data_IF_187107628495
#
_entry.id   IF_187107628495
#
_cell.length_a   1.000
_cell.length_b   1.000
_cell.length_c   1.000
_cell.angle_alpha   90.00
_cell.angle_beta   90.00
_cell.angle_gamma   90.00
#
_symmetry.space_group_name_H-M   'P 1'
#
loop_
_entity.id
_entity.type
_entity.pdbx_description
1 polymer ?
#
# COMPACT_ATOMS: atom_id res chain seq x y z
N UNK A 1 -23.74 -9.04 34.45
CA UNK A 1 -23.34 -8.08 34.13
C UNK A 1 -23.26 -8.56 32.33
N UNK A 2 -24.44 -8.62 31.22
CA UNK A 2 -23.76 -8.67 29.91
C UNK A 2 -22.74 -7.92 29.76
N UNK A 3 -22.15 -8.98 28.91
CA UNK A 3 -21.17 -8.24 27.58
C UNK A 3 -21.68 -8.31 26.55
N UNK A 4 -21.88 -6.50 26.07
CA UNK A 4 -22.74 -5.83 24.94
C UNK A 4 -21.68 -6.29 23.73
N UNK A 5 -21.90 -7.10 23.56
CA UNK A 5 -20.85 -7.84 22.09
C UNK A 5 -20.74 -6.74 21.54
N UNK A 6 -19.33 -5.98 21.69
CA UNK A 6 -18.94 -4.91 20.31
C UNK A 6 -18.88 -5.76 19.15
N UNK A 7 -19.74 -5.24 17.95
CA UNK A 7 -19.07 -5.47 17.08
C UNK A 7 -17.82 -5.70 16.57
N UNK A 8 -17.69 -6.68 16.29
CA UNK A 8 -16.24 -7.02 15.78
C UNK A 8 -15.71 -6.11 14.79
N UNK A 9 -14.61 -5.35 15.13
CA UNK A 9 -14.50 -4.13 13.96
C UNK A 9 -13.73 -4.80 12.73
N UNK A 10 -13.97 -4.70 11.76
CA UNK A 10 -13.54 -5.23 10.69
C UNK A 10 -11.75 -4.46 10.54
N UNK A 11 -11.02 -5.22 10.39
CA UNK A 11 -9.16 -4.64 10.64
C UNK A 11 -8.72 -4.97 8.92
N UNK A 12 -7.94 -3.87 8.26
CA UNK A 12 -7.49 -4.74 7.12
C UNK A 12 -6.13 -3.87 6.68
N UNK A 13 -5.52 -4.44 6.57
CA UNK A 13 -3.76 -4.46 6.00
C UNK A 13 -3.88 -3.81 4.48
N UNK A 14 -3.37 -2.62 4.36
CA UNK A 14 -2.42 -2.93 2.57
C UNK A 14 -1.22 -2.82 2.46
N UNK A 15 -0.59 -3.62 1.55
CA UNK A 15 0.58 -3.85 1.38
C UNK A 15 1.07 -3.24 0.01
N UNK A 16 1.97 -2.47 0.17
CA UNK A 16 2.47 -1.47 -1.02
C UNK A 16 3.89 -2.30 -1.62
N UNK A 17 3.90 -3.56 -2.50
CA UNK A 17 5.50 -2.81 -3.01
C UNK A 17 5.49 -2.32 -4.41
N UNK A 18 6.09 -1.29 -4.17
CA UNK A 18 6.61 -0.34 -5.15
C UNK A 18 7.21 -0.39 -6.55
N UNK A 19 6.92 -0.08 -7.32
CA UNK A 19 7.33 -0.24 -8.67
C UNK A 19 7.25 -1.75 -9.37
N UNK A 20 6.07 -2.37 -9.04
CA UNK A 20 6.06 -3.72 -9.51
C UNK A 20 4.95 -3.47 -11.05
N UNK A 21 5.40 -3.73 -12.07
CA UNK A 21 4.61 -4.12 -13.06
C UNK A 21 3.49 -5.65 -13.07
N UNK A 22 2.74 -5.19 -13.62
CA UNK A 22 1.85 -6.32 -13.72
C UNK A 22 2.18 -7.83 -14.26
N UNK A 23 3.14 -7.80 -15.38
CA UNK A 23 3.79 -8.91 -15.42
C UNK A 23 4.95 -9.61 -14.55
N UNK A 24 5.47 -9.14 -13.34
CA UNK A 24 6.48 -9.62 -13.12
C UNK A 24 5.80 -10.07 -11.84
N UNK A 25 4.38 -9.67 -11.23
CA UNK A 25 3.65 -9.83 -10.55
C UNK A 25 3.16 -11.62 -10.46
N UNK A 26 2.46 -11.69 -12.21
CA UNK A 26 1.98 -12.74 -12.41
C UNK A 26 3.10 -13.91 -12.82
N UNK A 27 4.13 -13.47 -13.14
CA UNK A 27 5.59 -14.10 -13.01
C UNK A 27 6.59 -14.61 -12.48
N UNK A 28 6.41 -14.06 -11.43
CA UNK A 28 7.12 -14.43 -9.87
C UNK A 28 6.78 -14.90 -9.05
N UNK A 29 5.61 -14.17 -8.80
CA UNK A 29 5.50 -14.31 -7.57
C UNK A 29 4.11 -15.66 -6.96
N UNK A 30 5.04 -16.65 -7.34
CA UNK A 30 4.36 -18.15 -7.27
C UNK A 30 3.59 -18.41 -6.07
N UNK A 31 4.11 -18.04 -4.88
CA UNK A 31 3.09 -18.46 -3.47
C UNK A 31 1.55 -17.50 -3.68
N UNK A 32 1.78 -16.07 -4.32
CA UNK A 32 0.16 -15.53 -4.42
C UNK A 32 -0.60 -16.00 -5.54
N UNK A 33 0.33 -16.49 -6.22
CA UNK A 33 -0.58 -17.16 -7.48
C UNK A 33 -1.40 -18.60 -7.14
N UNK A 34 -0.57 -19.05 -6.29
CA UNK A 34 -1.04 -20.52 -5.48
C UNK A 34 -2.68 -20.31 -4.79
N UNK A 35 -2.63 -19.32 -4.05
CA UNK A 35 -3.72 -18.35 -3.33
C UNK A 35 -4.88 -18.34 -4.12
N UNK A 36 -4.28 -17.77 -5.54
CA UNK A 36 -5.34 -17.53 -6.70
C UNK A 36 -5.80 -18.94 -6.96
N UNK A 37 -5.13 -19.41 -7.42
CA UNK A 37 -5.33 -20.98 -7.88
C UNK A 37 -6.29 -21.81 -6.94
N UNK A 38 -5.87 -22.08 -5.29
CA UNK A 38 -6.99 -22.79 -4.60
C UNK A 38 -8.30 -21.62 -4.14
N UNK A 39 -8.12 -20.69 -4.32
CA UNK A 39 -9.47 -19.71 -4.14
C UNK A 39 -9.56 -18.88 -2.62
N UNK A 40 -8.42 -19.01 -2.29
CA UNK A 40 -7.73 -18.28 -0.87
C UNK A 40 -7.76 -17.04 -1.27
N UNK A 41 -7.31 -16.64 -2.44
CA UNK A 41 -7.04 -14.82 -2.90
C UNK A 41 -7.67 -14.86 -4.07
N UNK A 42 -8.02 -13.44 -4.32
CA UNK A 42 -8.61 -12.83 -5.76
C UNK A 42 -7.65 -11.73 -6.15
N UNK A 43 -7.31 -11.78 -7.77
CA UNK A 43 -6.09 -11.10 -8.44
C UNK A 43 -7.13 -10.44 -9.30
N UNK A 44 -6.71 -8.82 -9.36
CA UNK A 44 -6.96 -7.72 -10.32
C UNK A 44 -5.82 -7.19 -11.20
N UNK A 45 -6.09 -6.95 -12.39
CA UNK A 45 -4.96 -5.98 -12.49
C UNK A 45 -5.20 -4.65 -12.09
N UNK A 46 -4.87 -3.74 -11.73
CA UNK A 46 -5.10 -2.13 -11.22
C UNK A 46 -4.46 -1.25 -12.26
N UNK A 47 -5.02 -0.31 -12.51
CA UNK A 47 -4.07 0.44 -13.31
C UNK A 47 -3.88 2.07 -12.54
N UNK A 48 -2.54 2.53 -12.05
CA UNK A 48 -2.61 3.48 -11.58
C UNK A 48 -2.74 5.03 -12.48
N UNK A 49 -2.47 5.97 -11.97
CA UNK A 49 -3.08 6.79 -12.25
C UNK A 49 -1.94 7.63 -13.00
N UNK A 50 -1.90 9.13 -13.40
CA UNK A 50 -1.05 9.43 -13.93
C UNK A 50 -0.80 11.07 -13.53
N UNK A 51 0.39 11.30 -13.12
CA UNK A 51 1.64 10.26 -13.75
C UNK A 51 1.68 9.23 -13.02
N UNK A 52 2.13 8.03 -13.04
CA UNK A 52 2.32 7.13 -12.63
C UNK A 52 4.09 6.70 -11.54
N UNK A 53 3.81 7.78 -10.84
CA UNK A 53 4.97 7.91 -9.93
C UNK A 53 4.73 7.55 -8.70
N UNK A 54 5.91 7.22 -7.44
CA UNK A 54 5.38 6.88 -6.45
C UNK A 54 4.53 8.24 -5.14
N UNK A 55 5.12 9.46 -5.32
CA UNK A 55 4.25 10.43 -4.89
C UNK A 55 3.08 11.09 -5.18
N UNK A 56 2.40 10.87 -6.11
CA UNK A 56 1.11 11.18 -7.27
C UNK A 56 0.67 9.77 -6.85
N UNK A 57 0.94 8.77 -6.85
CA UNK A 57 -0.04 7.69 -6.85
C UNK A 57 0.10 7.21 -5.39
N UNK A 58 0.99 7.60 -4.52
CA UNK A 58 0.74 7.28 -2.72
C UNK A 58 -0.48 8.19 -2.21
N UNK A 59 -0.44 9.83 -2.81
CA UNK A 59 -1.77 10.94 -3.03
C UNK A 59 -2.84 10.17 -3.13
N UNK A 60 -2.86 9.68 -4.54
CA UNK A 60 -4.05 8.92 -4.94
C UNK A 60 -4.58 7.68 -4.23
N UNK A 61 -3.80 6.62 -4.17
CA UNK A 61 -4.36 5.91 -3.33
C UNK A 61 -5.01 6.43 -2.23
N UNK A 62 -4.43 6.95 -1.31
CA UNK A 62 -4.84 7.01 0.41
C UNK A 62 -6.38 8.33 0.05
N UNK A 63 -5.90 8.92 -0.79
CA UNK A 63 -7.48 10.33 -0.85
C UNK A 63 -8.52 9.82 -2.02
N UNK A 64 -8.21 8.57 -3.26
CA UNK A 64 -8.99 8.13 -3.86
C UNK A 64 -9.34 9.34 -5.11
N UNK A 65 -8.65 10.37 -4.76
CA UNK A 65 -8.37 11.63 -5.76
C UNK A 65 -7.28 11.81 -6.83
N UNK A 66 -7.84 12.44 -7.81
CA UNK A 66 -6.77 12.49 -8.91
C UNK A 66 -5.44 13.22 -8.39
N UNK A 67 -4.62 13.16 -9.28
CA UNK A 67 -3.30 13.83 -9.25
C UNK A 67 -3.33 15.36 -9.48
N UNK A 68 -3.96 15.67 -10.55
CA UNK A 68 -4.62 16.95 -11.12
C UNK A 68 -5.44 17.86 -10.13
N UNK A 69 -6.27 16.78 -9.17
CA UNK A 69 -6.77 17.70 -7.88
C UNK A 69 -6.30 17.79 -6.57
N UNK A 70 -5.57 16.80 -6.37
CA UNK A 70 -4.71 17.01 -5.08
C UNK A 70 -3.56 17.78 -5.30
N UNK A 71 -2.75 17.62 -6.51
CA UNK A 71 -1.87 18.70 -6.56
C UNK A 71 -0.78 17.78 -6.58
N UNK A 72 -0.28 17.08 -6.16
CA UNK A 72 0.70 16.11 -5.83
C UNK A 72 1.26 15.29 -7.29
N UNK A 73 2.12 16.04 -8.12
CA UNK A 73 1.99 15.63 -9.93
C UNK A 73 3.74 15.23 -10.18
N UNK A 74 4.62 15.43 -8.98
CA UNK A 74 5.91 14.74 -9.29
C UNK A 74 6.48 13.93 -7.61
N UNK A 75 7.64 13.64 -7.65
CA UNK A 75 7.70 13.24 -6.36
C UNK A 75 8.71 14.16 -5.60
N UNK A 76 9.18 15.67 -6.42
CA UNK A 76 9.49 16.63 -5.39
C UNK A 76 8.51 17.67 -5.06
N UNK A 77 7.25 17.18 -5.25
CA UNK A 77 6.06 18.00 -4.46
C UNK A 77 5.48 17.65 -3.19
N UNK A 78 5.83 16.41 -2.98
CA UNK A 78 5.48 15.83 -1.40
C UNK A 78 5.47 17.14 -0.62
N UNK A 79 4.13 16.90 0.22
CA UNK A 79 3.39 17.89 0.87
C UNK A 79 2.61 17.69 1.75
N UNK A 80 2.56 18.00 2.77
CA UNK A 80 0.75 17.79 3.52
C UNK A 80 -0.61 18.13 3.23
N UNK A 81 -1.51 17.10 2.54
CA UNK A 81 -2.42 17.04 1.89
C UNK A 81 -3.81 17.16 2.72
N UNK A 82 -4.40 18.38 2.72
CA UNK A 82 -5.73 18.48 3.30
C UNK A 82 -6.90 17.91 2.46
N UNK A 83 -6.62 17.14 1.81
CA UNK A 83 -7.98 16.25 1.79
C UNK A 83 -8.15 15.15 2.45
N UNK A 84 -9.25 14.64 2.63
CA UNK A 84 -9.72 13.63 3.44
C UNK A 84 -8.83 12.28 3.25
N UNK A 85 -8.21 10.97 3.78
CA UNK A 85 -7.64 10.13 3.40
C UNK A 85 -8.32 8.99 4.42
N UNK A 86 -7.67 7.68 4.06
CA UNK A 86 -7.81 6.51 4.44
C UNK A 86 -7.59 6.25 6.42
N UNK A 87 -6.64 6.99 6.59
CA UNK A 87 -5.97 6.99 7.86
C UNK A 87 -7.17 7.78 8.67
N UNK A 88 -7.14 8.85 7.72
CA UNK A 88 -8.52 10.32 8.69
C UNK A 88 -9.73 9.66 8.63
N UNK A 89 -10.08 9.00 7.81
CA UNK A 89 -11.28 8.47 7.88
C UNK A 89 -11.32 6.76 8.87
N UNK A 90 -10.82 6.22 8.50
CA UNK A 90 -10.73 5.02 9.82
C UNK A 90 -10.62 5.99 11.53
N UNK A 91 -9.87 6.77 11.74
CA UNK A 91 -10.05 7.56 12.63
C UNK A 91 -11.82 7.77 13.07
N UNK A 92 -12.60 8.67 12.33
CA UNK A 92 -13.42 9.01 12.13
C UNK A 92 -14.59 7.94 12.52
N UNK A 93 -14.34 6.53 12.62
CA UNK A 93 -14.75 5.80 13.18
C UNK A 93 -14.15 4.75 14.09
N UNK A 94 -13.08 5.76 14.92
CA UNK A 94 -12.85 5.02 16.00
C UNK A 94 -11.60 4.39 15.78
N UNK A 95 -11.48 3.64 14.87
CA UNK A 95 -10.34 2.74 14.40
C UNK A 95 -9.33 3.18 14.82
N UNK A 96 -8.14 1.81 15.28
CA UNK A 96 -6.47 2.38 15.33
C UNK A 96 -5.99 1.93 14.24
N UNK A 97 -4.89 3.47 13.77
CA UNK A 97 -4.46 2.95 12.32
C UNK A 97 -2.65 3.30 12.53
N UNK A 98 -2.01 2.67 11.42
CA UNK A 98 -0.72 2.45 11.66
C UNK A 98 -0.30 2.72 10.41
N UNK A 99 1.04 2.23 10.48
CA UNK A 99 1.88 3.12 9.47
C UNK A 99 3.52 2.49 9.03
N UNK A 100 4.11 1.63 8.51
CA UNK A 100 5.42 1.44 8.21
C UNK A 100 5.88 1.41 6.80
N UNK A 101 6.29 2.29 6.85
CA UNK A 101 6.67 3.11 5.41
C UNK A 101 7.94 4.10 5.31
N UNK A 102 7.92 4.38 4.01
CA UNK A 102 8.84 5.49 3.37
C UNK A 102 8.66 6.70 4.16
N UNK A 103 9.32 7.68 4.56
CA UNK A 103 8.88 9.06 4.95
C UNK A 103 7.80 9.87 4.12
N UNK A 104 7.86 9.95 3.42
CA UNK A 104 6.60 10.59 2.55
C UNK A 104 5.52 10.24 2.73
N UNK A 105 5.04 8.81 2.94
CA UNK A 105 3.87 8.75 3.93
C UNK A 105 3.52 9.63 4.72
N UNK A 106 4.54 9.81 5.88
CA UNK A 106 4.23 11.01 6.95
C UNK A 106 4.29 12.10 6.26
N UNK A 107 4.50 12.52 5.15
CA UNK A 107 4.32 14.10 5.10
C UNK A 107 3.43 14.37 4.40
N UNK A 108 2.93 13.54 3.49
CA UNK A 108 1.29 13.43 2.60
C UNK A 108 0.74 13.27 3.93
N UNK A 109 0.01 12.59 4.88
CA UNK A 109 -0.74 12.61 5.69
C UNK A 109 -0.59 12.37 7.02
N UNK A 110 0.41 12.74 7.77
CA UNK A 110 0.84 13.55 9.05
C UNK A 110 1.46 14.30 9.59
N UNK A 111 3.02 14.74 9.12
CA UNK A 111 3.68 15.57 9.46
C UNK A 111 4.80 15.75 8.37
N UNK A 112 4.80 17.11 7.97
CA UNK A 112 5.68 18.11 7.02
C UNK A 112 6.43 18.90 7.63
N UNK A 113 7.61 19.28 7.46
CA UNK A 113 8.55 18.60 6.57
C UNK A 113 8.73 16.80 7.56
N UNK A 114 9.65 16.26 7.10
CA UNK A 114 9.94 15.04 7.49
C UNK A 114 11.29 15.43 8.24
N UNK A 115 11.03 15.09 9.94
CA UNK A 115 11.87 15.07 11.07
C UNK A 115 12.25 13.93 11.53
N UNK A 116 13.80 13.52 11.38
CA UNK A 116 13.78 12.05 11.31
C UNK A 116 14.18 11.68 13.10
N UNK A 117 14.27 13.14 13.84
CA UNK A 117 14.79 12.71 15.11
C UNK A 117 13.39 13.27 15.59
N UNK A 118 12.56 13.37 15.36
CA UNK A 118 10.81 13.48 15.87
C UNK A 118 10.12 12.72 15.58
N UNK A 119 9.95 12.56 13.98
CA UNK A 119 8.95 11.30 13.29
C UNK A 119 9.46 10.21 12.59
N UNK A 120 10.35 9.27 12.87
CA UNK A 120 10.92 8.48 12.48
C UNK A 120 10.49 6.92 13.28
N UNK A 121 10.11 7.53 14.70
CA UNK A 121 8.98 6.46 15.48
C UNK A 121 7.99 7.41 15.90
N UNK A 122 6.16 7.09 15.95
CA UNK A 122 5.85 7.83 16.12
C UNK A 122 4.35 7.25 16.64
N UNK A 123 4.12 7.42 18.04
CA UNK A 123 3.16 6.95 18.54
C UNK A 123 2.20 7.90 19.42
N UNK A 124 1.19 8.53 18.51
CA UNK A 124 0.33 9.18 19.40
C UNK A 124 -1.10 8.59 18.99
N UNK A 125 -1.84 8.13 20.62
CA UNK A 125 -3.14 7.43 20.10
C UNK A 125 -4.30 8.38 19.98
N UNK A 126 -3.78 9.72 20.32
CA UNK A 126 -5.00 10.91 20.16
C UNK A 126 -4.70 11.35 18.62
N UNK A 127 -3.97 10.70 17.77
CA UNK A 127 -3.33 11.71 16.01
C UNK A 127 -4.46 11.35 15.46
N UNK A 128 -5.51 12.52 14.70
CA UNK A 128 -6.57 12.09 14.06
C UNK A 128 -6.28 11.58 12.65
N UNK A 129 -4.91 10.81 12.18
CA UNK A 129 -4.24 10.88 11.13
C UNK A 129 -4.00 9.23 11.58
N UNK A 130 -2.66 9.10 11.54
CA UNK A 130 -1.60 7.43 11.95
C UNK A 130 -1.96 7.99 13.69
N UNK A 131 -1.83 7.00 14.26
CA UNK A 131 -1.66 6.96 15.72
C UNK A 131 0.20 5.75 16.16
N UNK A 132 0.40 5.23 15.17
CA UNK A 132 1.46 4.47 15.17
C UNK A 132 2.33 4.58 13.85
N UNK A 133 3.21 5.19 13.76
CA UNK A 133 4.35 5.23 12.43
C UNK A 133 5.70 4.83 13.11
N UNK A 134 6.15 4.11 12.01
CA UNK A 134 7.42 3.90 11.79
C UNK A 134 8.29 3.92 9.91
N UNK A 135 8.60 4.80 10.31
CA UNK A 135 8.84 5.80 9.04
C UNK A 135 10.60 5.44 8.54
N UNK A 136 11.15 5.14 7.45
CA UNK A 136 12.44 5.19 7.08
C UNK A 136 12.56 6.01 5.77
N UNK A 137 13.43 6.29 5.84
CA UNK A 137 14.43 7.23 4.18
C UNK A 137 15.23 6.34 3.57
N UNK A 138 15.06 6.17 2.23
CA UNK A 138 16.08 5.80 1.56
C UNK A 138 17.33 6.87 1.57
N UNK A 139 18.94 5.83 1.21
CA UNK A 139 19.75 6.89 1.39
C UNK A 139 20.54 6.47 0.26
N UNK A 140 20.88 7.41 -0.95
CA UNK A 140 21.99 6.88 -2.04
C UNK A 140 22.12 8.39 -2.64
N UNK A 141 22.94 8.36 -3.57
CA UNK A 141 23.47 9.72 -4.40
C UNK A 141 22.45 9.84 -5.75
N UNK A 142 21.86 8.91 -6.41
CA UNK A 142 21.24 8.68 -7.22
C UNK A 142 20.18 7.79 -7.20
N UNK A 143 19.48 7.43 -8.43
CA UNK A 143 18.03 6.71 -8.47
C UNK A 143 18.71 5.09 -8.25
N UNK A 144 19.21 4.86 -9.01
CA UNK A 144 20.35 3.57 -8.99
C UNK A 144 21.32 3.22 -8.14
N UNK A 145 21.54 3.82 -7.31
CA UNK A 145 22.27 3.30 -5.94
C UNK A 145 21.63 3.76 -4.47
N UNK A 146 20.67 3.40 -4.51
CA UNK A 146 19.28 3.96 -3.71
C UNK A 146 19.98 2.80 -2.40
N UNK A 147 19.87 2.82 -1.36
CA UNK A 147 19.90 1.71 0.06
C UNK A 147 18.21 1.79 0.19
N UNK A 148 18.17 0.91 0.92
CA UNK A 148 16.51 0.64 1.28
C UNK A 148 16.60 -0.38 2.53
N UNK A 149 15.68 0.16 4.08
CA UNK A 149 16.02 -0.68 4.91
C UNK A 149 15.52 -2.16 4.34
N UNK A 150 15.75 -3.20 5.43
CA UNK A 150 15.03 -4.58 5.02
C UNK A 150 13.91 -4.72 5.32
N UNK A 151 13.66 -5.58 4.03
CA UNK A 151 12.06 -5.58 3.82
C UNK A 151 11.29 -6.65 5.03
N UNK A 152 12.28 -7.76 5.47
CA UNK A 152 11.63 -8.43 6.50
C UNK A 152 11.71 -7.95 8.10
N UNK A 153 12.32 -6.86 8.16
CA UNK A 153 12.01 -5.82 9.33
C UNK A 153 10.97 -5.10 9.20
N UNK A 154 10.49 -4.65 8.09
CA UNK A 154 9.28 -3.94 7.62
C UNK A 154 8.13 -4.13 7.89
N UNK A 155 8.41 -5.52 7.30
CA UNK A 155 7.41 -6.94 7.51
C UNK A 155 7.06 -6.99 8.94
N UNK A 156 8.34 -7.73 9.67
CA UNK A 156 8.02 -7.74 11.52
C UNK A 156 7.19 -6.52 12.19
N UNK A 157 7.87 -5.20 12.09
CA UNK A 157 7.29 -4.33 12.29
C UNK A 157 5.85 -4.00 12.41
N UNK A 158 5.06 -4.39 10.94
CA UNK A 158 4.23 -4.08 11.10
C UNK A 158 3.10 -5.04 12.01
N UNK A 159 3.78 -6.16 11.46
CA UNK A 159 3.48 -7.25 12.79
C UNK A 159 3.41 -7.01 13.79
N UNK A 160 4.37 -6.71 14.44
CA UNK A 160 4.41 -6.01 16.30
C UNK A 160 3.66 -4.96 16.17
N UNK A 161 3.36 -3.55 15.30
CA UNK A 161 2.36 -2.66 15.43
C UNK A 161 0.90 -3.57 15.93
N UNK A 162 0.45 -4.09 14.55
CA UNK A 162 -0.92 -4.83 14.84
C UNK A 162 -0.67 -5.64 16.14
N UNK A 163 0.16 -6.60 16.54
CA UNK A 163 0.29 -7.73 17.39
C UNK A 163 -0.62 -6.18 19.26
N UNK A 164 0.55 -5.44 19.11
CA UNK A 164 0.58 -4.58 20.17
C UNK A 164 -0.04 -3.60 20.54
N UNK A 165 -1.07 -2.78 19.24
CA UNK A 165 -2.13 -2.15 19.15
C UNK A 165 -3.31 -2.12 18.79
N UNK A 166 -3.50 -3.34 17.65
CA UNK A 166 -4.43 -3.91 17.47
C UNK A 166 -5.05 -2.75 16.15
N UNK A 167 -4.26 -2.59 15.62
CA UNK A 167 -4.85 -1.79 13.90
C UNK A 167 -5.93 -2.10 13.91
N UNK A 168 -6.73 -1.17 13.24
CA UNK A 168 -7.81 -1.34 12.78
C UNK A 168 -7.96 -1.54 10.79
N UNK A 169 -6.73 0.00 10.77
CA UNK A 169 -5.65 -0.03 9.58
C UNK A 169 -4.37 0.01 9.59
N UNK A 170 -4.02 -0.85 8.92
CA UNK A 170 -2.36 -0.62 8.64
C UNK A 170 -1.89 -0.89 7.60
N UNK A 171 -0.91 0.26 7.43
CA UNK A 171 -0.25 0.44 5.85
C UNK A 171 1.17 -0.10 6.45
N UNK A 172 2.02 -1.06 4.93
CA UNK A 172 3.28 -1.42 4.40
C UNK A 172 3.54 -1.03 3.28
N UNK A 173 4.56 -0.21 3.50
CA UNK A 173 5.36 0.61 1.72
C UNK A 173 6.85 0.01 2.11
N UNK A 174 7.24 -1.02 1.15
CA UNK A 174 8.53 -1.61 0.54
C UNK A 174 8.95 -0.37 -0.36
N UNK A 175 9.98 -0.26 -0.69
CA UNK A 175 11.02 -0.23 -1.92
C UNK A 175 11.26 -0.66 -2.75
N UNK A 176 11.78 -1.77 -2.36
CA UNK A 176 13.53 -3.07 -2.53
C UNK A 176 13.12 -3.18 -4.12
N UNK A 177 12.02 -3.58 -4.26
CA UNK A 177 11.84 -4.08 -6.24
C UNK A 177 11.46 -2.57 -6.94
N UNK A 178 11.16 -1.64 -6.47
CA UNK A 178 11.37 -0.50 -7.58
C UNK A 178 13.07 0.33 -7.42
N UNK A 179 13.47 0.11 -6.60
CA UNK A 179 14.99 -0.12 -6.53
C UNK A 179 15.99 -0.03 -7.28
N UNK A 180 15.54 -1.79 -6.46
CA UNK A 180 15.57 -3.18 -8.60
C UNK A 180 15.58 -3.14 -9.77
N UNK A 181 14.22 -2.36 -10.07
CA UNK A 181 13.99 -2.03 -11.05
C UNK A 181 14.67 -0.80 -11.66
N UNK A 182 14.78 0.44 -10.81
CA UNK A 182 15.98 1.09 -11.88
C UNK A 182 17.12 0.97 -11.66
N UNK A 183 18.31 -0.10 -11.12
CA UNK A 183 19.29 -0.73 -10.68
C UNK A 183 19.52 -1.09 -12.63
N UNK A 184 18.47 -2.42 -12.71
CA UNK A 184 18.76 -3.50 -13.19
C UNK A 184 18.13 -3.61 -14.46
N UNK A 185 16.30 -3.03 -14.25
CA UNK A 185 15.53 -3.06 -15.21
C UNK A 185 14.62 -4.22 -14.38
N UNK A 186 13.46 -4.58 -15.11
CA UNK A 186 12.60 -5.74 -15.14
C UNK A 186 12.62 -6.82 -15.71
N UNK A 187 13.08 -6.90 -16.54
CA UNK A 187 13.83 -8.09 -17.66
C UNK A 187 15.50 -8.62 -17.53
N UNK A 188 15.26 -8.94 -15.82
CA UNK A 188 16.58 -9.37 -15.66
C UNK A 188 16.83 -10.64 -14.66
N UNK A 189 17.78 -11.54 -14.30
CA UNK A 189 17.95 -12.64 -13.47
C UNK A 189 17.51 -11.65 -11.43
N UNK A 190 18.40 -10.42 -11.48
CA UNK A 190 18.40 -10.03 -10.24
C UNK A 190 17.19 -9.84 -10.08
N UNK A 191 16.05 -8.90 -10.94
CA UNK A 191 15.04 -8.57 -10.85
C UNK A 191 13.48 -9.83 -10.57
N UNK A 192 13.85 -10.65 -11.26
CA UNK A 192 13.19 -12.25 -10.85
C UNK A 192 13.51 -12.82 -9.57
N UNK A 193 14.52 -12.33 -8.83
CA UNK A 193 15.33 -13.35 -7.69
C UNK A 193 14.56 -12.28 -6.51
N UNK A 194 14.87 -10.93 -6.56
CA UNK A 194 13.73 -10.29 -5.70
C UNK A 194 12.39 -10.33 -5.58
N UNK A 195 12.23 -10.13 -6.76
CA UNK A 195 10.24 -10.47 -6.62
C UNK A 195 10.27 -11.73 -5.90
N UNK A 196 11.21 -13.73 -6.27
CA UNK A 196 10.72 -14.72 -5.72
C UNK A 196 10.94 -14.41 -4.28
N UNK A 197 11.89 -13.42 -3.35
CA UNK A 197 12.26 -13.72 -2.15
C UNK A 197 11.09 -12.81 -1.92
N UNK A 198 10.45 -11.34 -2.57
CA UNK A 198 9.64 -11.37 -1.30
C UNK A 198 8.42 -11.96 -1.69
N UNK A 199 7.71 -12.52 -2.48
CA UNK A 199 6.62 -13.48 -2.49
C UNK A 199 7.02 -14.66 -1.44
N UNK A 200 8.00 -15.27 -1.43
CA UNK A 200 8.48 -15.85 0.20
C UNK A 200 8.63 -15.08 1.60
N UNK A 201 8.76 -14.01 1.06
CA UNK A 201 8.18 -12.94 2.36
C UNK A 201 6.70 -12.96 2.91
N UNK A 202 6.07 -12.84 1.76
CA UNK A 202 4.39 -12.71 1.85
C UNK A 202 3.86 -14.01 2.22
N UNK A 203 4.54 -14.99 1.96
CA UNK A 203 4.53 -16.05 2.21
C UNK A 203 4.37 -16.84 3.58
N UNK A 204 4.98 -16.01 4.11
CA UNK A 204 6.01 -16.31 5.52
C UNK A 204 4.89 -15.19 6.50
N UNK A 205 4.27 -14.12 5.68
CA UNK A 205 3.61 -13.32 7.19
C UNK A 205 2.42 -13.08 6.47
N UNK A 206 1.37 -13.20 5.30
CA UNK A 206 0.35 -13.41 5.19
C UNK A 206 -0.50 -13.81 5.86
N UNK A 207 -0.24 -15.39 6.66
CA UNK A 207 -1.00 -16.13 7.43
C UNK A 207 -1.03 -16.04 8.55
N UNK A 208 -0.16 -15.38 9.23
CA UNK A 208 -0.17 -14.53 10.29
C UNK A 208 -1.30 -13.41 10.42
N UNK A 209 -1.22 -12.43 9.47
CA UNK A 209 -1.98 -11.81 9.56
C UNK A 209 -3.71 -12.08 9.46
N UNK A 210 -4.05 -13.27 8.23
CA UNK A 210 -4.92 -13.59 8.33
C UNK A 210 -5.74 -14.10 9.66
N UNK A 211 -4.85 -15.02 10.47
CA UNK A 211 -5.14 -15.72 11.65
C UNK A 211 -5.52 -14.82 12.76
N UNK A 212 -4.79 -12.86 12.84
CA UNK A 212 -5.20 -12.09 13.76
C UNK A 212 -6.23 -11.31 13.12
N UNK A 213 -6.96 -11.96 12.29
CA UNK A 213 -8.29 -11.23 11.30
C UNK A 213 -8.60 -10.66 10.54
N UNK A 214 -7.04 -9.96 10.00
CA UNK A 214 -6.44 -8.72 9.25
C UNK A 214 -7.43 -9.26 7.76
N UNK A 215 -8.11 -8.69 6.59
CA UNK A 215 -8.63 -8.79 5.72
C UNK A 215 -6.84 -7.97 5.08
N UNK A 216 -6.55 -8.76 3.68
CA UNK A 216 -5.16 -8.03 3.69
C UNK A 216 -5.61 -7.62 1.81
N UNK A 217 -5.27 -6.33 1.56
CA UNK A 217 -4.63 -6.42 -0.10
C UNK A 217 -3.07 -5.98 0.30
N UNK A 218 -2.59 -6.67 -1.21
CA UNK A 218 -1.32 -6.46 -1.61
C UNK A 218 -1.28 -6.28 -3.38
N UNK A 219 -0.43 -5.07 -3.46
CA UNK A 219 -0.63 -4.47 -4.55
C UNK A 219 0.61 -3.95 -4.97
N UNK A 220 0.79 -2.95 -5.94
CA UNK A 220 2.23 -1.67 -6.24
C UNK A 220 1.06 -0.58 -6.28
N UNK A 221 1.87 0.98 -6.47
CA UNK A 221 1.81 1.83 -6.68
C UNK A 221 1.88 2.16 -8.11
N UNK A 222 2.67 1.64 -8.53
CA UNK A 222 2.63 1.62 -9.99
C UNK A 222 3.23 0.40 -10.82
N UNK A 223 3.88 0.28 -11.99
CA UNK A 223 4.86 -0.42 -12.72
C UNK A 223 6.26 0.83 -12.95
N UNK A 224 6.85 -0.23 -13.94
CA UNK A 224 8.30 0.42 -14.60
C UNK A 224 8.06 -0.49 -15.64
N UNK A 225 9.23 0.29 -16.95
CA UNK A 225 9.14 -0.03 -18.05
C UNK A 225 10.58 -1.12 -17.80
N UNK A 226 10.90 -1.76 -19.19
CA UNK A 226 11.98 -2.77 -19.12
C UNK A 226 13.44 -2.09 -18.55
N UNK A 227 13.36 -0.58 -18.65
CA UNK A 227 14.78 0.27 -18.66
C UNK A 227 14.70 0.70 -17.09
N UNK A 228 13.25 0.43 -16.00
CA UNK A 228 13.45 0.32 -15.04
C UNK A 228 13.00 1.83 -14.64
N UNK A 229 12.29 2.99 -15.67
CA UNK A 229 11.85 3.86 -15.65
C UNK A 229 10.04 3.88 -15.54
N UNK A 230 9.54 4.97 -14.71
CA UNK A 230 7.89 4.54 -14.97
C UNK A 230 7.62 6.34 -14.56
N UNK A 231 6.52 6.55 -14.90
CA UNK A 231 5.79 8.25 -14.78
C UNK A 231 5.57 8.22 -16.16
N UNK A 232 5.03 7.31 -16.97
CA UNK A 232 4.77 7.15 -18.23
C UNK A 232 3.21 6.19 -18.51
N UNK A 233 2.49 6.43 -19.82
CA UNK A 233 1.74 5.88 -20.35
C UNK A 233 1.88 4.33 -20.47
N UNK A 234 2.73 3.72 -20.48
CA UNK A 234 2.70 2.51 -21.13
C UNK A 234 2.09 1.83 -19.82
N UNK A 235 1.43 0.53 -20.22
CA UNK A 235 1.09 -0.81 -19.22
C UNK A 235 1.88 -1.08 -18.53
N UNK A 236 3.51 -0.92 -18.89
CA UNK A 236 4.18 -1.77 -18.34
C UNK A 236 4.85 -0.89 -16.94
N UNK A 237 4.36 0.60 -17.08
CA UNK A 237 4.47 2.06 -15.84
C UNK A 237 3.24 1.88 -15.19
N UNK A 238 2.28 1.34 -15.56
CA UNK A 238 0.67 1.95 -14.84
C UNK A 238 0.22 0.42 -14.43
N UNK A 239 0.25 -0.60 -15.19
CA UNK A 239 -0.85 -1.79 -14.41
C UNK A 239 0.12 -2.72 -13.51
N UNK A 240 -0.42 -2.87 -12.31
CA UNK A 240 -0.28 -3.51 -11.25
C UNK A 240 -0.79 -4.59 -11.16
N UNK A 241 -0.83 -5.79 -10.37
CA UNK A 241 -1.66 -6.38 -9.48
C UNK A 241 -2.20 -6.08 -8.47
N UNK A 242 -3.65 -6.54 -8.24
CA UNK A 242 -4.11 -6.32 -6.76
C UNK A 242 -4.81 -7.56 -6.36
N UNK A 243 -3.99 -8.08 -5.30
CA UNK A 243 -4.62 -9.14 -4.38
C UNK A 243 -5.00 -9.06 -3.21
N UNK A 244 -6.33 -9.42 -3.18
CA UNK A 244 -7.17 -9.67 -2.01
C UNK A 244 -6.93 -10.92 -1.49
N UNK A 245 -7.00 -10.82 -0.26
CA UNK A 245 -7.37 -12.25 1.07
C UNK A 245 -8.37 -11.54 2.30
N UNK A 246 -9.78 -11.90 2.02
CA UNK A 246 -10.94 -11.82 2.89
C UNK A 246 -12.56 -11.78 1.97
N UNK A 247 -13.08 -12.01 2.74
CA UNK A 247 -14.48 -12.10 2.33
C UNK A 247 -15.18 -11.27 1.63
N UNK A 248 -16.29 -11.41 0.96
CA UNK A 248 -17.22 -10.24 0.14
C UNK A 248 -16.82 -10.96 -1.82
N UNK A 249 -17.79 -10.34 -2.06
CA UNK A 249 -17.33 -10.30 -3.42
C UNK A 249 -16.73 -9.27 -4.49
N UNK A 250 -15.85 -9.70 -5.67
CA UNK A 250 -15.38 -8.61 -6.19
C UNK A 250 -15.89 -8.94 -7.83
N UNK A 251 -15.15 -7.56 -8.90
CA UNK A 251 -15.81 -7.77 -10.50
C UNK A 251 -15.30 -8.77 -10.64
N UNK A 252 -15.54 -9.09 -12.01
CA UNK A 252 -15.45 -10.65 -12.87
C UNK A 252 -13.23 -10.32 -13.21
N UNK A 253 -12.63 -11.18 -12.63
CA UNK A 253 -11.59 -11.37 -13.17
C UNK A 253 -10.78 -10.42 -14.01
N UNK A 254 -11.54 -10.56 -14.83
CA UNK A 254 -10.65 -9.59 -16.28
C UNK A 254 -10.50 -8.47 -15.91
N UNK A 255 -11.22 -7.61 -14.93
CA UNK A 255 -11.71 -6.18 -14.72
C UNK A 255 -10.40 -5.64 -14.63
N UNK A 256 -10.39 -4.19 -15.07
CA UNK A 256 -9.20 -3.62 -14.89
C UNK A 256 -9.40 -2.70 -13.79
N UNK A 257 -9.22 -2.36 -12.48
CA UNK A 257 -9.21 -1.96 -11.43
C UNK A 257 -8.90 -0.40 -11.97
N UNK A 258 -9.57 1.25 -11.44
CA UNK A 258 -8.83 2.31 -11.42
C UNK A 258 -8.35 2.35 -9.99
N UNK A 259 -6.92 2.71 -9.95
CA UNK A 259 -6.47 2.62 -8.46
C UNK A 259 -7.59 4.10 -7.65
N UNK A 260 -7.55 4.98 -8.48
CA UNK A 260 -8.83 6.14 -7.36
C UNK A 260 -10.03 5.05 -6.67
N UNK A 261 -10.30 3.98 -6.81
CA UNK A 261 -11.34 2.69 -6.00
C UNK A 261 -11.18 2.51 -5.05
N UNK A 262 -9.49 2.68 -4.63
CA UNK A 262 -8.59 1.90 -3.58
C UNK A 262 -9.28 2.44 -2.21
N UNK A 263 -9.22 3.68 -2.38
CA UNK A 263 -9.80 4.49 -0.84
C UNK A 263 -10.78 4.07 -0.32
N UNK A 264 -11.87 4.42 -1.36
CA UNK A 264 -13.21 4.17 -1.15
C UNK A 264 -13.48 2.19 -1.01
N UNK A 265 -12.74 1.72 -1.19
CA UNK A 265 -12.98 0.20 -1.28
C UNK A 265 -12.52 -0.13 0.20
N UNK A 266 -11.67 -0.21 0.58
CA UNK A 266 -10.93 0.21 1.68
C UNK A 266 -11.89 0.60 2.64
N UNK A 267 -12.14 1.61 2.60
CA UNK A 267 -12.92 2.66 3.57
C UNK A 267 -14.22 1.61 3.72
N UNK A 268 -14.81 1.18 2.78
CA UNK A 268 -15.90 0.19 3.04
C UNK A 268 -15.96 -1.06 3.69
N UNK A 269 -14.67 -1.78 3.68
CA UNK A 269 -14.34 -2.82 4.01
C UNK A 269 -14.74 -2.40 5.35
N UNK A 270 -13.78 -1.17 6.04
CA UNK A 270 -13.51 -1.12 7.30
C UNK A 270 -14.82 -0.21 8.10
N UNK A 271 -15.62 -0.55 7.48
CA UNK A 271 -17.33 0.31 7.97
C UNK A 271 -16.88 2.19 8.38
N UNK A 272 -15.74 2.20 7.40
CA UNK A 272 -15.79 3.89 8.18
C UNK A 272 -16.31 4.75 6.86
N UNK A 273 -16.69 6.02 7.31
CA UNK A 273 -17.30 7.12 6.18
C UNK A 273 -16.14 7.28 4.54
N UNK A 274 -17.14 6.94 3.73
CA UNK A 274 -16.50 7.73 2.50
C UNK A 274 -16.43 8.74 1.85
N UNK A 275 -15.49 10.07 2.15
CA UNK A 275 -15.20 10.89 2.32
C UNK A 275 -16.33 11.52 0.30
N UNK A 276 -16.93 12.49 0.11
CA UNK A 276 -17.29 13.07 -0.72
C UNK A 276 -16.41 13.38 -2.01
N UNK A 277 -15.42 13.61 -1.78
CA UNK A 277 -14.12 13.74 -2.68
C UNK A 277 -13.86 12.87 -3.57
N UNK A 278 -13.96 11.34 -2.72
CA UNK A 278 -13.90 9.79 -3.29
C UNK A 278 -14.64 9.83 -4.20
N UNK A 279 -14.41 9.49 -5.30
CA UNK A 279 -15.58 9.82 -6.58
C UNK A 279 -15.75 8.38 -7.19
N UNK A 280 -15.00 7.49 -7.20
CA UNK A 280 -15.14 5.97 -7.09
C UNK A 280 -15.39 5.25 -6.72
N UNK A 281 -16.03 4.20 -6.99
CA UNK A 281 -16.81 3.35 -6.52
C UNK A 281 -15.96 2.25 -5.81
N UNK A 282 -16.59 1.57 -4.39
CA UNK A 282 -15.91 0.57 -4.00
C UNK A 282 -15.93 -0.79 -4.80
N UNK A 283 -14.89 -1.65 -5.21
CA UNK A 283 -15.08 -2.70 -6.08
C UNK A 283 -15.38 -3.96 -5.36
N UNK A 284 -15.64 -4.03 -3.98
CA UNK A 284 -16.12 -5.09 -3.18
C UNK A 284 -16.68 -4.49 -2.53
N UNK A 285 -18.11 -6.13 -2.20
CA UNK A 285 -19.17 -5.61 -1.44
C UNK A 285 -18.92 -6.19 -0.55
#
# INVERSE_FOLDING_TARGET
MQDQGKARQNKLLLIILDGVPWANWRRYFGCMEGWVASGDARVWRMRAVLPSMSGPCYASIHTGVAPQEHGVLSNGMIRRLDHADIFGQARLAGGVTGAVTHSWWSELFNRAPFDCLRDIEYDEPGSQTINHGRFHTMTGYDEKNQATPCDADLFATLSMLCQRHGLTYGLLHTCTLDSMGHRYGHDCSEMDHACALMDAMLAGFLPKWLEMGYEVIVTADHGQSLRGHHGGTGEDQRDVALYYFGPGAGPAPDTVLDQLSLAPTILSRLGAPIADSMKAKPFLS
#
